data_IF_576750195631
#
_entry.id   IF_576750195631
#
_cell.length_a   1.000
_cell.length_b   1.000
_cell.length_c   1.000
_cell.angle_alpha   90.00
_cell.angle_beta   90.00
_cell.angle_gamma   90.00
#
_symmetry.space_group_name_H-M   'P 1'
#
loop_
_entity.id
_entity.type
_entity.pdbx_description
1 polymer ?
#
# COMPACT_ATOMS: atom_id res chain seq x y z
N UNK A 1 -8.10 5.08 32.56
CA UNK A 1 -7.74 6.56 32.43
C UNK A 1 -6.08 7.62 32.22
N UNK A 2 -5.22 6.74 32.98
CA UNK A 2 -4.10 6.97 33.18
C UNK A 2 -3.29 7.27 31.42
N UNK A 3 -3.50 6.67 30.54
CA UNK A 3 -2.94 6.68 29.15
C UNK A 3 -3.29 7.78 28.41
N UNK A 4 -4.33 8.27 28.57
CA UNK A 4 -5.20 9.03 27.71
C UNK A 4 -5.51 10.92 28.34
N UNK A 5 -4.76 11.15 29.56
CA UNK A 5 -4.18 12.33 29.82
C UNK A 5 -3.03 12.61 29.94
N UNK A 6 -1.87 11.03 30.12
CA UNK A 6 -0.48 11.46 29.61
C UNK A 6 -0.24 11.47 28.09
N UNK A 7 -1.23 11.20 27.12
CA UNK A 7 -0.69 11.52 25.80
C UNK A 7 -1.48 12.17 25.12
N UNK A 8 -2.46 13.20 25.94
CA UNK A 8 -3.48 13.93 25.62
C UNK A 8 -4.61 13.89 24.18
N UNK A 9 -4.67 12.71 24.69
CA UNK A 9 -5.40 12.06 23.75
C UNK A 9 -7.05 11.57 24.28
N UNK A 10 -8.35 11.84 23.80
CA UNK A 10 -9.38 11.15 23.70
C UNK A 10 -9.58 9.36 24.54
N UNK A 11 -10.76 9.69 25.28
CA UNK A 11 -10.11 8.06 25.39
C UNK A 11 -10.63 6.50 24.63
N UNK A 12 -11.40 7.22 23.50
CA UNK A 12 -11.65 6.91 22.20
C UNK A 12 -10.82 6.76 21.19
N UNK A 13 -10.22 7.59 20.77
CA UNK A 13 -8.97 7.83 20.42
C UNK A 13 -7.86 6.60 20.61
N UNK A 14 -7.20 6.50 22.05
CA UNK A 14 -6.65 5.56 22.36
C UNK A 14 -6.95 4.08 22.05
N UNK A 15 -8.24 3.88 21.81
CA UNK A 15 -8.44 2.24 22.35
C UNK A 15 -8.70 2.19 20.65
N UNK A 16 -8.88 3.34 19.00
CA UNK A 16 -9.10 2.82 18.57
C UNK A 16 -7.75 3.00 17.52
N UNK A 17 -6.88 3.69 18.43
CA UNK A 17 -5.22 3.11 18.09
C UNK A 17 -4.91 2.12 18.20
N UNK A 18 -4.98 1.56 19.96
CA UNK A 18 -5.04 0.05 20.64
C UNK A 18 -5.28 -0.97 19.35
N UNK A 19 -6.51 -0.74 18.87
CA UNK A 19 -7.16 -1.87 18.32
C UNK A 19 -6.48 -1.87 17.03
N UNK A 20 -6.26 -0.62 16.24
CA UNK A 20 -5.37 -0.96 14.63
C UNK A 20 -3.64 -1.14 14.97
N UNK A 21 -3.09 -1.02 16.24
CA UNK A 21 -2.02 -1.71 16.56
C UNK A 21 -2.22 -3.47 16.47
N UNK A 22 -3.11 -3.82 17.37
CA UNK A 22 -3.38 -4.76 17.04
C UNK A 22 -4.51 -5.77 16.57
N UNK A 23 -4.67 -5.29 14.98
CA UNK A 23 -5.30 -6.31 14.41
C UNK A 23 -4.53 -6.44 13.38
N UNK A 24 -4.69 -7.84 12.29
CA UNK A 24 -4.11 -8.21 11.69
C UNK A 24 -4.43 -7.19 10.24
N UNK A 25 -3.42 -7.56 9.58
CA UNK A 25 -3.49 -6.85 7.73
C UNK A 25 -5.13 -7.07 7.31
N UNK A 26 -5.32 -5.48 7.03
CA UNK A 26 -6.86 -5.39 6.35
C UNK A 26 -6.60 -6.14 4.82
N UNK A 27 -7.68 -6.91 4.65
CA UNK A 27 -7.50 -7.13 3.01
C UNK A 27 -7.29 -6.11 2.03
N UNK A 28 -7.09 -4.97 2.10
CA UNK A 28 -7.15 -3.93 1.34
C UNK A 28 -5.39 -3.90 1.61
N UNK A 29 -4.77 -3.71 2.60
CA UNK A 29 -3.51 -3.85 2.82
C UNK A 29 -2.54 -4.88 2.22
N UNK A 30 -3.21 -5.96 2.36
CA UNK A 30 -2.72 -7.26 1.52
C UNK A 30 -2.92 -7.23 -0.02
N UNK A 31 -4.29 -7.06 -0.17
CA UNK A 31 -3.95 -6.44 -2.01
C UNK A 31 -3.05 -5.45 -2.15
N UNK A 32 -2.89 -4.55 -1.23
CA UNK A 32 -1.53 -3.31 -1.84
C UNK A 32 -0.28 -3.85 -1.49
N UNK A 33 -0.33 -4.89 -0.97
CA UNK A 33 1.02 -5.72 -0.62
C UNK A 33 1.22 -6.10 -1.90
N UNK A 34 0.45 -6.86 -2.32
CA UNK A 34 0.43 -8.41 -3.64
C UNK A 34 0.81 -7.64 -4.99
N UNK A 35 0.23 -6.11 -5.01
CA UNK A 35 0.13 -5.18 -5.77
C UNK A 35 1.40 -4.83 -5.84
N UNK A 36 2.27 -4.43 -4.88
CA UNK A 36 3.08 -3.65 -4.91
C UNK A 36 4.39 -4.98 -5.26
N UNK A 37 4.59 -5.65 -4.87
CA UNK A 37 5.07 -7.35 -4.94
C UNK A 37 5.22 -7.12 -7.04
N UNK A 38 3.86 -7.25 -7.53
CA UNK A 38 4.14 -7.08 -9.20
C UNK A 38 4.69 -6.05 -9.72
N UNK A 39 4.27 -4.61 -8.97
CA UNK A 39 5.13 -3.52 -9.17
C UNK A 39 6.46 -3.79 -9.58
N UNK A 40 7.21 -4.36 -8.22
CA UNK A 40 8.10 -4.32 -7.92
C UNK A 40 9.09 -5.48 -9.19
N UNK A 41 8.48 -6.20 -9.40
CA UNK A 41 8.59 -7.87 -10.52
C UNK A 41 9.26 -6.99 -11.60
N UNK A 42 7.85 -6.09 -12.17
CA UNK A 42 7.86 -5.77 -13.81
C UNK A 42 9.24 -4.39 -13.71
N UNK A 43 9.37 -3.68 -12.61
CA UNK A 43 10.04 -2.74 -12.49
C UNK A 43 11.49 -3.34 -12.81
N UNK A 44 11.69 -4.17 -11.89
CA UNK A 44 12.66 -4.68 -12.35
C UNK A 44 13.53 -5.10 -13.20
N UNK A 45 12.15 -5.95 -13.65
CA UNK A 45 12.35 -7.23 -14.53
C UNK A 45 12.68 -5.83 -16.60
N UNK A 46 12.44 -4.55 -16.20
CA UNK A 46 12.95 -4.16 -16.88
C UNK A 46 14.05 -2.68 -16.51
N UNK A 47 14.77 -3.39 -16.18
CA UNK A 47 15.94 -2.65 -15.07
C UNK A 47 15.71 -0.93 -15.10
N UNK A 48 14.38 -0.80 -14.12
CA UNK A 48 14.17 0.59 -13.74
C UNK A 48 13.62 1.36 -15.09
N UNK A 49 13.64 1.02 -16.00
CA UNK A 49 12.97 1.93 -17.39
C UNK A 49 11.77 1.89 -17.04
N UNK A 50 11.21 1.35 -16.79
CA UNK A 50 9.07 1.72 -17.06
C UNK A 50 8.65 2.49 -15.82
N UNK A 51 8.03 3.75 -16.35
CA UNK A 51 7.35 4.27 -15.23
C UNK A 51 5.55 3.57 -14.76
N UNK A 52 4.83 4.61 -14.38
CA UNK A 52 3.82 4.03 -13.87
C UNK A 52 2.48 3.43 -15.36
N UNK A 53 2.70 4.20 -16.36
CA UNK A 53 1.93 3.65 -17.59
C UNK A 53 2.40 2.47 -18.13
N UNK A 54 3.74 1.76 -18.35
CA UNK A 54 3.93 0.96 -19.06
C UNK A 54 3.99 -0.51 -17.64
N UNK A 55 4.10 -0.35 -16.43
CA UNK A 55 4.06 -1.06 -15.31
C UNK A 55 2.26 -1.42 -15.40
N UNK A 56 1.77 -0.62 -15.50
CA UNK A 56 0.08 -0.54 -15.11
C UNK A 56 -0.30 -1.35 -16.67
N UNK A 57 0.30 -1.36 -17.88
CA UNK A 57 -0.02 -1.93 -18.70
C UNK A 57 0.41 -3.66 -18.82
N UNK A 58 1.39 -3.60 -18.33
CA UNK A 58 1.81 -5.32 -17.43
C UNK A 58 0.79 -5.85 -16.46
N UNK A 59 0.27 -5.04 -15.87
CA UNK A 59 -0.43 -5.11 -14.50
C UNK A 59 -1.84 -5.81 -15.22
N UNK A 60 -2.29 -5.01 -16.11
CA UNK A 60 -3.47 -5.56 -16.83
C UNK A 60 -3.73 -6.51 -17.96
N UNK A 61 -2.53 -6.49 -18.75
CA UNK A 61 -2.37 -7.38 -19.54
C UNK A 61 -1.86 -8.48 -19.01
N UNK A 62 -0.67 -8.74 -18.68
CA UNK A 62 0.11 -9.88 -18.10
C UNK A 62 -0.19 -10.69 -17.02
N UNK A 63 -0.77 -9.67 -16.31
CA UNK A 63 -1.11 -10.24 -14.49
C UNK A 63 -2.43 -10.66 -14.35
N UNK A 64 -3.40 -9.90 -15.67
CA UNK A 64 -5.09 -9.58 -15.17
C UNK A 64 -5.61 -9.05 -13.94
N UNK A 65 -4.51 -8.32 -13.70
CA UNK A 65 -4.87 -7.40 -12.07
C UNK A 65 -5.77 -6.26 -12.71
N UNK A 66 -6.84 -5.62 -12.51
CA UNK A 66 -7.43 -4.97 -12.65
C UNK A 66 -7.18 -3.71 -11.79
N UNK A 67 -5.96 -2.33 -11.79
CA UNK A 67 -6.09 -2.13 -11.27
C UNK A 67 -6.23 -0.61 -12.01
N UNK A 68 -6.61 1.05 -11.66
CA UNK A 68 -6.27 2.54 -12.25
C UNK A 68 -4.90 2.77 -12.41
N UNK A 69 -4.26 3.05 -13.59
CA UNK A 69 -3.11 3.96 -13.66
C UNK A 69 -2.46 4.75 -12.26
N UNK A 70 -2.96 5.54 -12.37
CA UNK A 70 -3.36 6.70 -11.05
C UNK A 70 -3.37 5.80 -9.44
N UNK A 71 -3.35 4.66 -9.60
CA UNK A 71 -3.33 3.45 -8.22
C UNK A 71 -1.80 2.97 -8.10
N UNK A 72 -1.43 2.88 -9.78
CA UNK A 72 -0.21 2.42 -9.67
C UNK A 72 1.06 3.57 -9.90
N UNK A 73 0.64 4.00 -10.31
CA UNK A 73 1.62 5.92 -9.95
C UNK A 73 1.95 6.41 -7.95
N UNK A 74 0.70 6.06 -8.07
CA UNK A 74 0.92 6.07 -6.02
C UNK A 74 1.82 5.17 -5.53
N UNK A 75 1.16 4.30 -5.57
CA UNK A 75 2.04 3.03 -5.10
C UNK A 75 3.74 2.95 -5.35
N UNK A 76 4.02 3.10 -6.89
CA UNK A 76 5.16 3.70 -7.44
C UNK A 76 5.72 4.38 -6.50
N UNK A 77 5.18 5.62 -6.47
CA UNK A 77 6.02 6.27 -5.44
C UNK A 77 5.82 6.03 -4.41
N UNK A 78 5.08 5.43 -3.50
CA UNK A 78 5.59 4.73 -1.92
C UNK A 78 6.71 4.26 -2.23
N UNK A 79 7.14 3.54 -3.18
CA UNK A 79 8.27 2.54 -3.16
C UNK A 79 9.63 2.46 -3.51
N UNK A 80 9.49 3.58 -4.18
CA UNK A 80 10.55 4.29 -5.08
C UNK A 80 11.40 5.51 -4.79
N UNK A 81 10.11 6.14 -4.09
CA UNK A 81 10.94 7.96 -3.31
C UNK A 81 10.61 8.01 -2.06
#
# INVERSE_FOLDING_TARGET
MKMCKVLGVSTSGYYVWEKRQNQDETEKEKWNRQLDERIKFHFYDNLSAFGSPRIHDKLVNQDKIKVSQKTVAIRMRALFF
#
